data_IF_456277455024
#
_entry.id   IF_456277455024
#
_cell.length_a   1.000
_cell.length_b   1.000
_cell.length_c   1.000
_cell.angle_alpha   90.00
_cell.angle_beta   90.00
_cell.angle_gamma   90.00
#
_symmetry.space_group_name_H-M   'P 1'
#
loop_
_entity.id
_entity.type
_entity.pdbx_description
1 polymer ?
#
# COMPACT_ATOMS: atom_id res chain seq x y z
N UNK A 1 -14.77 8.55 14.08
CA UNK A 1 -13.96 8.16 15.65
C UNK A 1 -12.79 8.17 15.64
N UNK A 2 -12.05 8.69 16.26
CA UNK A 2 -10.57 8.57 16.54
C UNK A 2 -10.04 7.95 17.82
N UNK A 3 -9.24 7.67 18.05
CA UNK A 3 -8.94 7.05 19.36
C UNK A 3 -7.80 8.39 20.11
N UNK A 4 -7.82 9.65 19.99
CA UNK A 4 -6.56 10.22 19.87
C UNK A 4 -6.83 10.76 21.46
N UNK A 5 -7.72 11.05 21.91
CA UNK A 5 -7.79 11.43 23.27
C UNK A 5 -8.55 10.03 24.07
N UNK A 6 -8.89 8.84 23.74
CA UNK A 6 -8.69 7.58 24.32
C UNK A 6 -8.13 6.58 23.94
N UNK A 7 -6.84 6.94 24.55
CA UNK A 7 -5.75 5.77 23.96
C UNK A 7 -5.84 4.36 24.61
N UNK A 8 -6.56 4.16 25.49
CA UNK A 8 -7.11 2.91 26.27
C UNK A 8 -8.17 2.47 25.71
N UNK A 9 -8.93 2.97 24.70
CA UNK A 9 -9.50 2.39 23.63
C UNK A 9 -8.89 1.60 22.54
N UNK A 10 -7.31 2.00 22.45
CA UNK A 10 -7.07 1.84 21.29
C UNK A 10 -6.89 -0.58 21.32
N UNK A 11 -6.60 -1.11 20.42
CA UNK A 11 -6.08 -2.38 20.46
C UNK A 11 -4.43 -2.65 20.48
N UNK A 12 -4.35 -3.96 21.07
CA UNK A 12 -2.57 -4.54 20.74
C UNK A 12 -2.17 -3.81 19.54
N UNK A 13 -0.56 -3.64 19.09
CA UNK A 13 -0.71 -3.58 18.14
C UNK A 13 -0.42 -4.83 17.52
N UNK A 14 -0.57 -5.28 15.88
CA UNK A 14 -0.69 -6.16 15.33
C UNK A 14 1.25 -6.66 15.35
N UNK A 15 0.99 -8.20 14.53
CA UNK A 15 2.22 -8.55 14.25
C UNK A 15 2.62 -7.55 12.89
N UNK A 16 3.60 -7.51 12.37
CA UNK A 16 4.43 -7.04 11.21
C UNK A 16 3.80 -7.75 9.88
N UNK A 17 2.92 -6.81 8.96
CA UNK A 17 2.31 -7.20 8.09
C UNK A 17 3.36 -7.15 6.56
N UNK A 18 3.59 -7.73 6.13
CA UNK A 18 4.51 -7.45 5.23
C UNK A 18 3.79 -7.85 3.69
N UNK A 19 3.51 -7.30 2.74
CA UNK A 19 2.85 -7.07 1.39
C UNK A 19 3.31 -8.54 0.72
N UNK A 20 4.46 -9.28 0.61
CA UNK A 20 4.93 -10.43 0.64
C UNK A 20 4.91 -10.43 -1.39
N UNK A 21 4.72 -10.01 -1.90
CA UNK A 21 4.56 -9.18 -3.31
C UNK A 21 3.03 -10.13 -3.43
N UNK A 22 2.20 -10.73 -2.98
CA UNK A 22 0.64 -11.33 -3.18
C UNK A 22 -0.34 -10.08 -2.11
N UNK A 23 -1.01 -9.16 -3.10
CA UNK A 23 -2.30 -8.08 -1.96
C UNK A 23 -2.63 -8.96 -1.10
N UNK A 24 -3.80 -10.32 -1.74
CA UNK A 24 -4.46 -11.07 -1.26
C UNK A 24 -4.00 -11.91 0.04
N UNK A 25 -2.51 -12.14 -0.04
CA UNK A 25 -1.70 -12.63 1.05
C UNK A 25 -1.96 -11.37 2.03
N UNK A 26 -1.42 -10.26 1.61
CA UNK A 26 -1.14 -8.80 2.45
C UNK A 26 -2.86 -9.18 3.29
N UNK A 27 -3.89 -8.83 2.65
CA UNK A 27 -4.68 -8.69 3.07
C UNK A 27 -5.11 -9.90 4.08
N UNK A 28 -5.13 -11.19 3.67
CA UNK A 28 -5.40 -12.23 4.85
C UNK A 28 -4.90 -12.34 5.92
N UNK A 29 -3.31 -11.63 6.04
CA UNK A 29 -2.93 -11.67 7.25
C UNK A 29 -3.12 -10.58 7.60
N UNK A 30 -2.93 -9.40 7.43
CA UNK A 30 -4.35 -8.22 8.08
C UNK A 30 -5.51 -8.77 9.29
N UNK A 31 -6.66 -9.37 8.05
CA UNK A 31 -7.37 -9.93 8.68
C UNK A 31 -7.49 -11.24 9.67
N UNK A 32 -6.33 -11.95 9.94
CA UNK A 32 -6.31 -12.64 10.78
C UNK A 32 -5.61 -12.40 11.97
N UNK A 33 -4.51 -11.12 11.97
CA UNK A 33 -4.02 -10.29 13.12
C UNK A 33 -4.78 -9.57 13.62
N UNK A 34 -5.86 -8.68 13.03
CA UNK A 34 -6.61 -7.76 14.05
C UNK A 34 -7.46 -8.91 14.16
N UNK A 35 -8.14 -9.74 13.77
CA UNK A 35 -9.45 -10.07 13.91
C UNK A 35 -9.59 -10.71 15.60
N UNK A 36 -8.42 -10.93 16.41
CA UNK A 36 -8.66 -11.43 17.82
C UNK A 36 -8.91 -9.59 18.95
N UNK A 37 -8.35 -8.88 18.19
CA UNK A 37 -7.70 -7.29 18.93
C UNK A 37 -9.41 -6.59 19.37
N UNK A 38 -10.63 -6.76 18.58
CA UNK A 38 -11.80 -6.37 18.98
C UNK A 38 -11.79 -5.15 17.69
N UNK A 39 -11.10 -5.03 16.53
CA UNK A 39 -11.29 -4.86 15.38
C UNK A 39 -12.73 -5.05 14.32
N UNK A 40 -13.32 -3.71 14.09
CA UNK A 40 -14.53 -4.64 13.24
C UNK A 40 -14.04 -4.92 11.84
N UNK A 41 -14.39 -5.97 11.36
CA UNK A 41 -13.76 -6.41 10.01
C UNK A 41 -14.50 -5.81 9.49
N UNK A 42 -14.48 -5.26 7.59
CA UNK A 42 -15.36 -5.62 6.75
C UNK A 42 -16.55 -6.62 6.84
N UNK A 43 -17.59 -6.72 5.70
CA UNK A 43 -18.49 -7.49 5.68
C UNK A 43 -17.41 -8.59 5.03
N UNK A 44 -18.09 -9.95 5.54
CA UNK A 44 -17.20 -11.29 5.01
C UNK A 44 -17.72 -11.22 3.51
N UNK A 45 -18.95 -10.79 2.95
CA UNK A 45 -19.17 -10.79 1.79
C UNK A 45 -18.21 -10.26 0.81
N UNK A 46 -18.16 -8.80 1.53
CA UNK A 46 -16.70 -7.79 0.29
C UNK A 46 -15.86 -8.59 0.25
N UNK A 47 -15.21 -9.27 1.83
CA UNK A 47 -13.97 -9.64 1.92
C UNK A 47 -13.34 -11.00 0.69
N UNK A 48 -14.56 -11.44 0.56
CA UNK A 48 -14.68 -12.57 -0.11
C UNK A 48 -14.66 -12.42 -1.81
N UNK A 49 -15.29 -11.14 -2.29
CA UNK A 49 -15.62 -10.64 -3.21
C UNK A 49 -13.91 -10.13 -4.12
N UNK A 50 -13.32 -8.69 -2.91
CA UNK A 50 -11.85 -8.39 -3.22
C UNK A 50 -10.83 -9.15 -3.24
N UNK A 51 -11.01 -10.53 -2.00
CA UNK A 51 -10.19 -11.44 -2.41
C UNK A 51 -9.82 -12.96 -3.65
N UNK A 52 -11.61 -12.76 -3.70
CA UNK A 52 -11.39 -13.86 -5.26
C UNK A 52 -11.50 -12.49 -6.34
N UNK A 53 -11.72 -11.20 -6.32
CA UNK A 53 -11.07 -10.55 -7.55
C UNK A 53 -9.76 -10.81 -7.80
N UNK A 54 -8.38 -10.49 -6.36
CA UNK A 54 -7.27 -10.47 -6.58
C UNK A 54 -6.61 -12.00 -7.50
N UNK A 55 -7.35 -12.99 -6.31
CA UNK A 55 -6.68 -14.50 -7.15
C UNK A 55 -7.30 -14.25 -8.83
N UNK A 56 -8.07 -13.88 -9.02
CA UNK A 56 -9.00 -14.31 -10.26
C UNK A 56 -7.72 -13.72 -11.16
N UNK A 57 -7.41 -12.37 -10.94
CA UNK A 57 -6.61 -11.25 -11.80
C UNK A 57 -5.29 -11.51 -11.06
N UNK A 58 -5.02 -12.40 -10.64
CA UNK A 58 -3.43 -12.62 -10.01
C UNK A 58 -2.67 -12.47 -11.00
N UNK A 59 -2.44 -13.55 -12.22
CA UNK A 59 -1.49 -12.84 -13.79
C UNK A 59 -1.78 -11.85 -13.96
N UNK A 60 -2.57 -11.18 -14.10
CA UNK A 60 -3.58 -9.53 -14.74
C UNK A 60 -2.60 -8.57 -13.53
N UNK A 61 -2.36 -8.62 -11.75
CA UNK A 61 -1.26 -7.66 -11.24
C UNK A 61 -0.04 -8.22 -10.74
N UNK A 62 0.40 -9.73 -10.71
CA UNK A 62 1.71 -9.80 -10.59
C UNK A 62 2.60 -9.66 -11.57
N UNK A 63 2.10 -9.97 -12.58
CA UNK A 63 2.68 -9.94 -14.02
C UNK A 63 2.47 -7.94 -14.31
N UNK A 64 1.46 -7.53 -13.60
CA UNK A 64 2.10 -6.17 -14.31
C UNK A 64 2.87 -4.93 -13.73
N UNK A 65 4.00 -4.59 -14.35
CA UNK A 65 4.80 -3.49 -14.59
C UNK A 65 4.92 -3.10 -13.28
N UNK A 66 4.04 -2.56 -12.94
CA UNK A 66 3.57 -1.57 -11.28
C UNK A 66 3.94 -2.39 -10.29
N UNK A 67 2.99 -3.55 -10.42
CA UNK A 67 3.23 -4.63 -9.37
C UNK A 67 4.58 -5.00 -8.90
N UNK A 68 5.13 -5.23 -9.97
CA UNK A 68 6.60 -5.90 -9.77
C UNK A 68 7.28 -5.38 -9.30
N UNK A 69 7.63 -3.67 -8.31
CA UNK A 69 7.37 -3.25 -7.70
C UNK A 69 6.93 -3.23 -5.88
N UNK A 70 5.90 -4.24 -6.00
CA UNK A 70 6.38 -4.79 -4.52
C UNK A 70 6.56 -5.81 -3.86
N UNK A 71 7.61 -5.49 -2.92
CA UNK A 71 8.60 -5.85 -2.33
C UNK A 71 7.77 -7.39 -1.54
N UNK A 72 8.90 -8.47 -2.20
CA UNK A 72 8.47 -9.94 -1.06
C UNK A 72 9.33 -9.39 0.22
N UNK A 73 10.36 -8.53 0.22
CA UNK A 73 11.47 -8.45 1.76
C UNK A 73 10.78 -7.13 2.28
N UNK A 74 11.36 -7.93 3.94
CA UNK A 74 11.25 -7.02 4.60
C UNK A 74 12.29 -5.59 4.59
N UNK A 75 11.77 -4.28 3.68
CA UNK A 75 12.61 -3.38 2.85
C UNK A 75 11.45 -2.03 3.04
N UNK A 76 12.14 -1.15 2.94
CA UNK A 76 11.30 0.04 1.81
C UNK A 76 10.89 1.15 3.25
N UNK A 77 10.72 0.65 4.69
CA UNK A 77 10.02 1.10 5.78
C UNK A 77 8.28 0.49 5.09
N UNK A 78 7.73 -0.53 3.90
CA UNK A 78 7.06 -0.89 3.32
C UNK A 78 6.07 -2.01 4.54
N UNK A 79 6.85 -2.22 5.83
CA UNK A 79 6.05 -3.48 6.27
C UNK A 79 6.01 -2.54 7.60
N UNK A 80 4.06 -3.05 7.85
CA UNK A 80 3.62 -1.87 8.98
C UNK A 80 2.82 -2.86 9.58
N UNK A 81 2.65 -2.33 11.41
CA UNK A 81 2.02 -2.58 12.38
C UNK A 81 1.16 -1.94 12.20
N UNK A 82 -0.41 -2.34 12.63
CA UNK A 82 -1.73 -1.60 13.09
C UNK A 82 -1.99 -1.95 14.31
N UNK A 83 -2.98 -0.64 14.52
CA UNK A 83 -3.74 -1.03 15.77
C UNK A 83 -5.07 -0.18 15.15
N UNK A 84 -6.18 -0.50 15.68
CA UNK A 84 -7.68 -0.42 15.83
C UNK A 84 -8.59 0.53 16.95
N UNK A 85 -9.24 1.42 16.96
CA UNK A 85 -9.94 2.46 17.69
C UNK A 85 -11.15 1.34 18.18
N UNK A 86 -11.40 0.29 19.82
CA UNK A 86 -11.96 -0.09 19.51
C UNK A 86 -13.93 0.18 19.88
N UNK A 87 -13.75 1.49 20.36
CA UNK A 87 -15.07 2.32 20.02
C UNK A 87 -16.00 2.43 18.52
N UNK A 88 -15.36 2.15 17.37
CA UNK A 88 -16.27 2.10 16.46
C UNK A 88 -17.10 1.12 16.39
N UNK A 89 -18.03 1.88 16.20
CA UNK A 89 -19.76 0.85 15.92
C UNK A 89 -19.38 -0.08 14.36
N UNK A 90 -18.87 0.79 13.33
CA UNK A 90 -18.65 -0.29 12.25
C UNK A 90 -17.40 -0.37 11.58
N UNK A 91 -17.08 -0.89 10.25
CA UNK A 91 -15.74 -1.24 9.73
C UNK A 91 -15.44 0.38 9.34
N UNK A 92 -16.72 1.06 8.37
CA UNK A 92 -16.16 2.06 7.79
C UNK A 92 -15.64 3.15 8.57
N UNK A 93 -16.52 3.49 10.01
CA UNK A 93 -16.08 4.37 10.87
C UNK A 93 -15.01 3.81 11.61
N UNK A 94 -14.46 3.13 11.37
CA UNK A 94 -12.94 2.68 12.42
C UNK A 94 -12.19 3.75 11.71
N UNK A 95 -11.11 3.92 12.85
CA UNK A 95 -9.65 4.51 12.72
C UNK A 95 -9.17 3.40 13.00
N UNK A 96 -7.42 3.89 12.15
CA UNK A 96 -6.86 2.70 12.52
C UNK A 96 -5.74 3.91 12.38
N UNK A 97 -4.57 3.03 13.33
CA UNK A 97 -3.26 3.32 13.61
C UNK A 97 -1.83 2.60 12.71
N UNK A 98 -0.90 3.14 12.39
CA UNK A 98 -0.41 2.55 11.46
C UNK A 98 1.25 3.24 11.50
N UNK A 99 2.16 2.17 12.14
CA UNK A 99 3.85 2.57 12.44
C UNK A 99 4.15 1.37 10.97
N UNK A 100 5.57 1.92 11.01
CA UNK A 100 6.15 1.06 9.94
C UNK A 100 6.88 -0.15 11.10
N UNK A 101 7.24 -0.94 10.38
CA UNK A 101 7.89 -1.88 11.41
C UNK A 101 9.08 -1.60 11.74
N UNK A 102 10.19 -2.07 12.92
CA UNK A 102 11.61 -2.19 13.13
C UNK A 102 12.20 -2.92 12.00
N UNK A 103 13.55 -2.25 11.35
CA UNK A 103 14.15 -3.38 10.97
C UNK A 103 14.08 -3.49 9.05
N UNK A 104 13.08 -2.14 8.98
CA UNK A 104 13.37 -2.25 7.33
C UNK A 104 13.22 -0.71 6.65
N UNK A 105 14.20 -0.45 7.28
CA UNK A 105 15.01 1.21 7.13
C UNK A 105 15.64 1.18 5.96
N UNK A 106 16.32 -0.08 5.31
CA UNK A 106 17.04 0.06 4.20
C UNK A 106 16.15 0.15 2.95
N UNK A 107 15.99 0.72 1.72
CA UNK A 107 15.41 0.76 0.41
C UNK A 107 15.45 -0.91 -0.61
N UNK A 108 14.12 -0.70 -0.50
CA UNK A 108 14.09 -1.71 -1.54
C UNK A 108 14.65 -1.60 -2.70
N UNK A 109 15.60 -2.61 -2.73
CA UNK A 109 16.75 -2.77 -4.43
C UNK A 109 15.90 -3.22 -5.81
N UNK A 110 15.35 -2.81 -7.01
CA UNK A 110 14.78 -3.46 -7.98
C UNK A 110 15.31 -3.10 -8.89
N UNK A 111 15.10 -3.76 -10.11
CA UNK A 111 15.85 -3.47 -11.99
C UNK A 111 15.13 -2.17 -12.17
N UNK A 112 15.38 -1.16 -12.66
CA UNK A 112 14.84 -0.51 -13.71
C UNK A 112 13.67 -1.24 -14.63
N UNK A 113 12.47 -0.96 -14.50
CA UNK A 113 11.55 -1.05 -15.61
C UNK A 113 11.72 -1.45 -17.31
N UNK A 114 11.67 -2.78 -17.90
CA UNK A 114 12.69 -2.74 -19.24
C UNK A 114 11.80 -1.85 -20.05
N UNK A 115 12.38 -2.01 -21.30
CA UNK A 115 11.55 -1.33 -22.56
C UNK A 115 10.10 -1.93 -22.63
N UNK A 116 9.97 -3.11 -22.59
CA UNK A 116 9.09 -3.77 -23.25
C UNK A 116 8.12 -3.19 -21.66
N UNK A 117 8.10 -3.30 -20.13
CA UNK A 117 7.45 -3.22 -19.22
C UNK A 117 6.88 -1.62 -19.58
N UNK A 118 7.31 -0.55 -19.76
CA UNK A 118 7.30 0.70 -20.11
C UNK A 118 6.64 0.89 -21.56
N UNK A 119 6.58 0.13 -22.73
CA UNK A 119 6.11 -0.07 -23.48
C UNK A 119 4.46 -0.71 -23.33
N UNK A 120 4.46 -1.37 -22.42
CA UNK A 120 3.13 -1.75 -21.75
C UNK A 120 2.44 -0.91 -21.19
N UNK A 121 2.93 -0.48 -20.11
CA UNK A 121 2.42 0.64 -19.24
C UNK A 121 1.74 1.96 -20.44
N UNK A 122 2.38 2.47 -21.26
CA UNK A 122 2.09 3.37 -22.60
C UNK A 122 0.66 3.29 -23.12
N UNK A 123 0.91 1.65 -23.66
CA UNK A 123 -0.67 1.26 -24.21
C UNK A 123 -1.51 1.03 -22.99
N UNK A 124 -1.18 0.75 -22.05
CA UNK A 124 -2.47 0.70 -21.23
C UNK A 124 -2.94 2.37 -20.55
N UNK A 125 -1.67 3.31 -20.24
CA UNK A 125 -2.62 4.34 -19.53
C UNK A 125 -1.58 5.51 -20.32
N UNK A 126 -2.15 5.75 -22.05
CA UNK A 126 -1.64 6.80 -22.91
C UNK A 126 -1.13 7.82 -22.15
N UNK A 127 -2.28 8.74 -21.70
CA UNK A 127 -2.34 9.61 -21.15
C UNK A 127 -1.06 10.38 -20.11
N UNK A 128 -0.04 9.25 -19.29
CA UNK A 128 0.96 9.24 -18.47
C UNK A 128 2.15 9.45 -19.37
N UNK A 129 2.81 10.45 -18.92
CA UNK A 129 4.37 10.40 -19.63
C UNK A 129 5.40 9.64 -18.64
N UNK A 130 5.70 8.58 -19.43
CA UNK A 130 6.94 7.70 -18.41
C UNK A 130 7.52 8.39 -18.22
N UNK A 131 8.66 8.25 -16.65
CA UNK A 131 9.82 8.63 -16.76
C UNK A 131 10.86 7.51 -17.68
N UNK A 132 11.91 8.57 -17.55
CA UNK A 132 12.81 8.49 -18.43
C UNK A 132 13.84 7.02 -17.52
N UNK A 133 13.55 7.16 -16.70
CA UNK A 133 15.11 6.07 -15.61
C UNK A 133 14.10 4.90 -15.41
N UNK A 134 13.14 4.90 -15.54
CA UNK A 134 12.14 3.27 -15.73
C UNK A 134 12.14 3.18 -14.09
N UNK A 135 12.54 3.97 -13.26
CA UNK A 135 12.60 3.67 -11.76
C UNK A 135 11.22 4.40 -11.20
N UNK A 136 11.08 5.81 -11.48
CA UNK A 136 9.99 6.98 -11.27
C UNK A 136 8.49 6.29 -11.77
N UNK A 137 7.40 5.52 -11.31
CA UNK A 137 6.18 4.90 -11.61
C UNK A 137 5.02 5.77 -10.83
N UNK A 138 5.47 6.41 -10.06
CA UNK A 138 4.32 7.42 -9.46
C UNK A 138 3.34 7.86 -10.55
N UNK A 139 3.19 8.37 -11.62
CA UNK A 139 2.05 8.86 -12.48
C UNK A 139 1.47 7.63 -12.71
N UNK A 140 1.88 6.38 -13.65
CA UNK A 140 1.02 5.49 -14.26
C UNK A 140 0.28 4.45 -12.21
N UNK A 141 1.36 4.97 -11.44
CA UNK A 141 0.53 4.26 -10.14
C UNK A 141 -1.28 5.59 -9.86
N UNK A 142 -0.63 6.75 -9.93
CA UNK A 142 -2.01 7.70 -9.93
C UNK A 142 -3.02 7.34 -11.12
N UNK A 143 -2.55 7.07 -12.04
CA UNK A 143 -3.59 6.71 -13.45
C UNK A 143 -4.40 5.23 -13.47
N UNK A 144 -3.68 3.80 -12.48
CA UNK A 144 -3.89 2.45 -12.16
C UNK A 144 -5.09 3.35 -11.08
N UNK A 145 -4.74 3.89 -10.03
CA UNK A 145 -6.19 4.06 -9.15
C UNK A 145 -7.15 4.96 -9.33
N UNK A 146 -7.25 6.10 -10.45
CA UNK A 146 -7.80 6.48 -10.83
C UNK A 146 -9.35 5.61 -11.63
N UNK A 147 -8.05 4.40 -12.74
CA UNK A 147 -9.09 3.57 -13.40
C UNK A 147 -9.91 2.38 -12.35
N UNK A 148 -9.17 2.24 -11.32
CA UNK A 148 -9.78 1.20 -10.23
C UNK A 148 -10.67 1.75 -9.49
N UNK A 149 -10.75 2.93 -9.33
CA UNK A 149 -11.34 4.13 -8.34
C UNK A 149 -12.94 3.84 -8.59
N UNK A 150 -13.13 3.53 -10.34
CA UNK A 150 -14.35 3.34 -10.59
C UNK A 150 -15.35 2.10 -10.26
N UNK A 151 -14.72 1.04 -9.59
CA UNK A 151 -15.52 -0.03 -8.91
C UNK A 151 -15.69 -0.07 -7.46
N UNK A 152 -16.46 -1.08 -7.40
CA UNK A 152 -16.78 -1.31 -5.76
C UNK A 152 -15.84 -2.30 -5.11
N UNK A 153 -15.13 -2.93 -5.68
CA UNK A 153 -13.63 -3.53 -5.14
C UNK A 153 -13.01 -2.68 -4.34
N UNK A 154 -12.46 -1.55 -5.25
CA UNK A 154 -11.66 -0.33 -4.65
C UNK A 154 -12.02 0.85 -3.78
N UNK A 155 -13.42 0.45 -3.80
CA UNK A 155 -14.10 1.35 -2.54
C UNK A 155 -13.92 0.56 -1.08
N UNK A 156 -13.31 -0.83 -1.21
CA UNK A 156 -12.95 -1.48 0.15
C UNK A 156 -11.78 -1.76 -0.06
N UNK A 157 -11.27 -2.51 -1.01
CA UNK A 157 -9.70 -2.94 -1.28
C UNK A 157 -8.33 -2.28 -1.02
N UNK A 158 -8.58 -0.67 -1.95
CA UNK A 158 -7.37 0.19 -1.80
C UNK A 158 -7.43 0.84 -0.30
N UNK A 159 -8.66 1.78 0.02
CA UNK A 159 -8.37 1.69 1.72
C UNK A 159 -8.12 1.16 3.01
N UNK A 160 -8.73 0.02 2.49
CA UNK A 160 -7.55 -1.09 3.33
C UNK A 160 -6.36 -1.46 2.87
N UNK A 161 -5.65 -2.17 1.93
CA UNK A 161 -4.21 -1.79 1.59
C UNK A 161 -3.45 -0.46 1.57
N UNK A 162 -4.43 0.75 2.08
CA UNK A 162 -3.63 1.91 2.46
C UNK A 162 -3.22 1.96 3.81
N UNK A 163 -4.44 1.56 4.52
CA UNK A 163 -4.44 1.46 6.10
C UNK A 163 -3.37 0.28 6.79
N UNK A 164 -3.33 -0.69 5.74
CA UNK A 164 -2.63 -1.64 6.17
C UNK A 164 -0.80 -1.71 5.74
N UNK A 165 -0.80 -0.97 4.61
CA UNK A 165 0.51 -1.13 4.00
C UNK A 165 0.97 -0.28 3.64
N UNK A 166 0.33 1.30 4.88
CA UNK A 166 0.85 2.59 4.20
C UNK A 166 0.54 3.22 2.76
N UNK A 167 0.70 2.04 1.70
CA UNK A 167 0.60 2.37 0.29
C UNK A 167 -0.60 2.38 -0.38
N UNK A 168 -0.84 3.38 -1.27
CA UNK A 168 -1.44 3.36 -2.20
C UNK A 168 -0.67 2.50 -3.12
N UNK A 169 -1.70 1.23 -4.07
CA UNK A 169 -0.88 0.47 -4.46
C UNK A 169 -0.49 0.82 -5.82
N UNK A 170 0.58 0.27 -6.62
CA UNK A 170 1.73 0.10 -6.03
C UNK A 170 2.37 1.08 -5.91
N UNK A 171 2.13 2.35 -4.83
CA UNK A 171 2.93 3.74 -4.80
C UNK A 171 4.27 3.69 -3.87
N UNK A 172 5.78 3.06 -4.38
CA UNK A 172 6.48 3.21 -3.68
C UNK A 172 7.87 4.48 -4.66
N UNK A 173 7.67 5.11 -3.45
CA UNK A 173 8.66 6.12 -4.03
C UNK A 173 9.97 6.00 -4.14
N UNK A 174 10.32 5.73 -5.66
CA UNK A 174 11.43 5.27 -6.32
C UNK A 174 12.56 5.80 -6.47
N UNK A 175 13.57 6.22 -7.01
CA UNK A 175 14.94 6.80 -7.07
C UNK A 175 15.82 5.71 -7.63
N UNK A 176 16.23 6.23 -9.15
CA UNK A 176 17.55 5.60 -9.60
C UNK A 176 19.20 6.04 -8.67
N UNK A 177 19.32 4.93 -8.04
CA UNK A 177 20.89 5.36 -8.00
C UNK A 177 21.52 4.63 -8.64
N UNK A 178 22.51 4.67 -9.40
CA UNK A 178 23.83 4.03 -9.95
C UNK A 178 22.52 3.63 -11.19
N UNK A 179 22.65 1.96 -11.31
CA UNK A 179 21.88 1.30 -12.03
C UNK A 179 20.30 0.59 -11.58
N UNK A 180 20.56 0.49 -10.45
CA UNK A 180 19.32 0.09 -9.46
C UNK A 180 18.09 1.45 -9.22
N UNK A 181 16.82 1.01 -9.15
CA UNK A 181 15.99 1.53 -8.45
C UNK A 181 15.80 1.70 -7.25
N UNK A 182 15.95 2.14 -6.40
CA UNK A 182 15.55 1.95 -4.63
C UNK A 182 14.55 3.09 -4.71
N UNK A 183 13.59 2.22 -3.52
CA UNK A 183 12.12 2.40 -3.55
C UNK A 183 11.97 2.23 -1.84
N UNK A 184 11.13 3.12 -1.26
CA UNK A 184 10.37 3.44 -0.28
C UNK A 184 9.19 3.38 -0.44
N UNK A 185 8.47 3.56 0.75
CA UNK A 185 6.89 3.24 0.91
C UNK A 185 6.41 4.18 1.63
N UNK A 186 5.45 4.87 1.05
CA UNK A 186 4.43 5.65 2.29
C UNK A 186 5.16 6.73 2.98
N UNK A 187 5.35 7.90 2.57
CA UNK A 187 5.89 9.19 3.51
C UNK A 187 7.99 9.09 3.51
N UNK A 188 8.46 7.87 3.00
CA UNK A 188 9.70 7.97 3.27
C UNK A 188 10.51 8.01 1.86
N UNK A 189 11.30 8.67 1.13
CA UNK A 189 11.94 8.61 0.12
C UNK A 189 13.52 7.98 0.20
N UNK A 190 13.87 7.16 -0.84
CA UNK A 190 15.04 6.11 -0.32
C UNK A 190 16.51 7.83 -0.41
N UNK A 191 17.04 7.59 0.20
CA UNK A 191 18.43 8.52 0.01
C UNK A 191 19.56 8.00 -0.84
N UNK A 192 20.87 8.71 -0.83
CA UNK A 192 22.22 8.06 -1.71
C UNK A 192 22.75 7.02 -0.34
N UNK A 193 22.24 7.08 0.88
CA UNK A 193 23.25 6.15 1.98
C UNK A 193 22.49 4.88 2.14
N UNK A 194 21.24 4.70 0.76
CA UNK A 194 20.53 3.38 0.80
C UNK A 194 19.72 3.38 1.87
N UNK A 195 19.40 3.80 2.63
CA UNK A 195 18.39 3.79 3.41
C UNK A 195 17.08 4.76 3.26
N UNK A 196 15.71 4.45 4.05
CA UNK A 196 14.56 5.34 3.65
C UNK A 196 14.45 6.05 4.72
N UNK A 197 14.15 7.73 4.45
CA UNK A 197 14.01 8.90 5.31
C UNK A 197 12.71 9.37 5.11
N UNK A 198 11.96 10.03 6.15
CA UNK A 198 10.81 10.51 6.17
C UNK A 198 10.96 11.94 5.15
N UNK A 199 10.37 12.01 4.61
CA UNK A 199 9.59 13.09 3.46
C UNK A 199 9.10 14.06 3.64
N UNK A 200 10.41 15.49 3.84
CA UNK A 200 9.99 16.72 4.08
C UNK A 200 8.90 17.33 3.56
N UNK A 201 8.64 16.41 2.55
CA UNK A 201 6.93 16.52 1.76
C UNK A 201 5.70 15.94 2.15
N UNK A 202 5.13 16.14 3.67
CA UNK A 202 4.01 15.38 4.21
C UNK A 202 2.86 16.33 4.01
N UNK A 203 2.43 16.30 2.51
CA UNK A 203 1.17 16.35 2.16
C UNK A 203 0.80 15.19 2.44
N UNK A 204 -0.93 15.09 3.82
CA UNK A 204 -0.94 13.96 4.41
C UNK A 204 -2.31 13.22 3.15
N UNK A 205 -1.61 12.23 2.22
CA UNK A 205 -2.47 11.87 0.79
C UNK A 205 -3.04 10.24 1.35
N UNK A 206 -2.84 9.99 2.53
CA UNK A 206 -3.91 9.25 3.05
C UNK A 206 -4.99 9.78 4.68
N UNK A 207 -5.06 10.76 4.53
CA UNK A 207 -6.30 10.97 4.86
C UNK A 207 -7.55 11.17 4.30
N UNK A 208 -8.22 9.70 4.76
CA UNK A 208 -9.36 9.55 4.44
C UNK A 208 -10.33 10.41 3.59
N UNK A 209 -10.72 9.67 2.64
CA UNK A 209 -11.76 10.63 1.63
C UNK A 209 -12.99 10.00 2.30
N UNK A 210 -12.83 10.04 4.19
CA UNK A 210 -14.32 9.30 4.77
C UNK A 210 -15.06 10.60 5.25
N UNK A 211 -14.44 11.64 4.82
CA UNK A 211 -15.44 12.85 5.44
C UNK A 211 -16.60 13.55 4.02
N UNK A 212 -16.59 13.04 3.06
CA UNK A 212 -18.02 13.06 1.67
C UNK A 212 -18.79 11.75 2.07
N UNK A 213 -19.77 11.80 2.76
CA UNK A 213 -20.94 11.37 2.92
C UNK A 213 -21.74 12.12 4.30
#
# INVERSE_FOLDING_TARGET
MSCEEHRDELSEWSQCIIPHGDLADAITLFLRSVKNFGCKLPPKKVIKFGLNFLRNNSNSYLEHPLYKRITTQNCGKCSRRIRCCKRSKSFLAQAYESEACSGSDVACVFEPLSTGDLRELKERYPNVVPSQDGCDVSDYVTAELLTLSKGPTYQYVEPLLCQILGTRIPAVNCVLYGDKCHCCCFSYTPQPDGYCHLSSNTSSLCLSHLNTM
#
